data_IF_580182334793
#
_entry.id   IF_580182334793
#
_cell.length_a   1.000
_cell.length_b   1.000
_cell.length_c   1.000
_cell.angle_alpha   90.00
_cell.angle_beta   90.00
_cell.angle_gamma   90.00
#
_symmetry.space_group_name_H-M   'P 1'
#
loop_
_entity.id
_entity.type
_entity.pdbx_description
1 polymer ?
#
# COMPACT_ATOMS: atom_id res chain seq x y z
N UNK A 1 -13.06 0.75 -18.93
CA UNK A 1 -11.76 0.87 -19.24
C UNK A 1 -10.75 -0.70 -18.20
N UNK A 2 -10.99 -1.67 -17.69
CA UNK A 2 -10.25 -2.67 -17.11
C UNK A 2 -9.35 -3.35 -17.86
N UNK A 3 -9.66 -3.72 -18.80
CA UNK A 3 -8.82 -4.61 -19.74
C UNK A 3 -7.38 -4.45 -20.68
N UNK A 4 -6.66 -3.66 -20.07
CA UNK A 4 -5.39 -3.77 -20.41
C UNK A 4 -4.00 -4.18 -19.79
N UNK A 5 -4.28 -4.44 -18.42
CA UNK A 5 -2.97 -5.19 -17.58
C UNK A 5 -2.40 -6.25 -17.72
N UNK A 6 -3.04 -6.76 -18.72
CA UNK A 6 -2.99 -8.66 -18.46
C UNK A 6 -1.98 -9.07 -20.05
N UNK A 7 -1.34 -7.94 -20.98
CA UNK A 7 -0.46 -8.30 -21.98
C UNK A 7 0.66 -7.46 -22.20
N UNK A 8 1.56 -8.29 -21.53
CA UNK A 8 2.72 -8.23 -22.17
C UNK A 8 3.61 -9.75 -21.23
N UNK A 9 3.12 -11.16 -21.98
CA UNK A 9 3.50 -12.23 -21.71
C UNK A 9 3.15 -12.50 -22.90
N UNK A 10 3.55 -12.39 -24.03
CA UNK A 10 2.92 -12.37 -25.74
C UNK A 10 4.95 -13.10 -25.96
N UNK A 11 5.68 -14.27 -25.70
CA UNK A 11 6.46 -14.82 -26.01
C UNK A 11 7.15 -15.82 -24.93
N UNK A 12 5.96 -17.25 -24.95
CA UNK A 12 6.71 -17.95 -24.64
C UNK A 12 6.81 -19.12 -26.10
N UNK A 13 8.17 -19.29 -26.37
CA UNK A 13 8.24 -20.26 -27.16
C UNK A 13 8.13 -22.02 -26.64
N UNK A 14 7.23 -22.57 -27.21
CA UNK A 14 7.22 -23.94 -26.84
C UNK A 14 8.15 -24.89 -28.18
N UNK A 15 8.94 -25.23 -27.54
CA UNK A 15 10.10 -26.27 -28.72
C UNK A 15 9.92 -27.49 -28.37
N UNK A 16 9.00 -28.68 -29.65
CA UNK A 16 8.86 -29.88 -29.32
C UNK A 16 9.71 -30.49 -29.92
N UNK A 17 10.80 -31.77 -29.27
CA UNK A 17 11.38 -32.36 -29.57
C UNK A 17 10.69 -33.88 -29.73
N UNK A 18 10.77 -34.69 -30.40
CA UNK A 18 9.73 -35.98 -30.26
C UNK A 18 10.74 -37.29 -29.77
N UNK A 19 11.21 -36.61 -28.33
CA UNK A 19 11.59 -37.89 -27.71
C UNK A 19 11.40 -37.50 -26.36
N UNK A 20 10.42 -38.74 -25.80
CA UNK A 20 10.24 -38.49 -24.62
C UNK A 20 10.55 -37.79 -23.18
N UNK A 21 9.12 -37.86 -22.99
CA UNK A 21 9.29 -37.09 -21.74
C UNK A 21 9.68 -36.05 -20.49
N UNK A 22 10.63 -34.63 -21.06
CA UNK A 22 11.10 -33.84 -20.19
C UNK A 22 10.55 -32.39 -21.16
N UNK A 23 10.08 -31.85 -20.25
CA UNK A 23 9.54 -30.40 -21.23
C UNK A 23 10.20 -29.29 -20.50
N UNK A 24 11.41 -28.70 -20.85
CA UNK A 24 11.90 -27.37 -20.51
C UNK A 24 11.42 -26.59 -21.19
N UNK A 25 10.99 -25.39 -19.92
CA UNK A 25 10.34 -23.87 -20.36
C UNK A 25 11.77 -22.68 -20.24
N UNK A 26 12.06 -22.40 -21.41
CA UNK A 26 13.34 -21.24 -21.34
C UNK A 26 12.76 -20.12 -21.82
N UNK A 27 12.49 -19.02 -20.67
CA UNK A 27 12.09 -17.85 -20.48
C UNK A 27 13.26 -16.81 -21.39
N UNK A 28 13.44 -16.19 -22.31
CA UNK A 28 13.97 -15.65 -22.92
C UNK A 28 13.47 -14.24 -22.23
N UNK A 29 14.01 -13.40 -21.98
CA UNK A 29 13.79 -11.58 -21.43
C UNK A 29 14.98 -11.06 -22.42
N UNK A 30 13.99 -10.16 -23.21
CA UNK A 30 15.15 -9.31 -24.17
C UNK A 30 15.79 -8.39 -23.43
N UNK A 31 17.09 -8.01 -23.09
CA UNK A 31 17.38 -6.87 -22.55
C UNK A 31 19.40 -7.00 -22.27
N UNK A 32 19.92 -6.43 -23.30
CA UNK A 32 21.41 -6.44 -23.44
C UNK A 32 21.97 -6.90 -21.95
N UNK A 33 23.16 -7.96 -22.40
CA UNK A 33 24.41 -8.24 -22.35
C UNK A 33 24.71 -8.00 -20.95
N UNK A 34 24.96 -8.87 -20.12
CA UNK A 34 26.59 -9.35 -19.60
C UNK A 34 27.24 -10.54 -19.55
N UNK A 35 28.31 -10.35 -19.62
CA UNK A 35 29.51 -11.51 -20.05
C UNK A 35 29.07 -11.99 -18.86
N UNK A 36 29.55 -13.40 -18.63
CA UNK A 36 29.21 -14.36 -17.60
C UNK A 36 30.33 -15.33 -17.30
N UNK A 37 31.19 -14.51 -16.21
CA UNK A 37 32.30 -15.63 -15.66
C UNK A 37 31.77 -16.06 -14.33
N UNK A 38 31.51 -17.80 -15.06
CA UNK A 38 30.75 -18.51 -14.29
C UNK A 38 29.79 -19.16 -14.34
N UNK A 39 29.07 -20.51 -15.40
CA UNK A 39 28.02 -20.61 -15.59
C UNK A 39 27.05 -21.26 -14.37
N UNK A 40 25.90 -20.69 -13.87
CA UNK A 40 25.14 -22.16 -13.63
C UNK A 40 23.96 -21.87 -14.50
N UNK A 41 23.55 -22.11 -15.04
CA UNK A 41 22.18 -22.48 -16.22
C UNK A 41 21.38 -22.94 -15.19
N UNK A 42 20.23 -22.49 -14.21
CA UNK A 42 18.85 -23.32 -13.80
C UNK A 42 17.93 -23.53 -14.67
N UNK A 43 18.32 -25.33 -15.25
CA UNK A 43 17.01 -25.87 -15.69
C UNK A 43 16.10 -26.19 -14.65
N UNK A 44 15.04 -25.56 -14.73
CA UNK A 44 13.48 -25.61 -14.01
C UNK A 44 13.30 -26.99 -14.53
N UNK A 45 13.26 -28.41 -14.39
CA UNK A 45 12.49 -29.20 -14.91
C UNK A 45 11.46 -29.68 -13.90
N UNK A 46 10.11 -29.92 -14.80
CA UNK A 46 8.69 -30.09 -14.44
C UNK A 46 8.81 -31.87 -14.73
N UNK A 47 8.02 -32.28 -13.52
CA UNK A 47 8.14 -33.63 -13.92
C UNK A 47 6.19 -33.94 -13.71
N UNK A 48 5.57 -33.83 -15.05
CA UNK A 48 4.28 -34.09 -15.08
C UNK A 48 4.11 -35.98 -14.17
N UNK A 49 3.38 -36.07 -13.18
CA UNK A 49 3.15 -37.80 -13.01
C UNK A 49 1.64 -37.91 -14.03
N UNK A 50 1.73 -38.67 -14.85
CA UNK A 50 0.60 -38.99 -15.12
C UNK A 50 -0.19 -40.10 -14.70
N UNK A 51 -1.04 -39.88 -14.04
CA UNK A 51 -2.17 -40.78 -13.39
C UNK A 51 -3.26 -40.87 -14.63
N UNK A 52 -3.07 -42.43 -15.16
CA UNK A 52 -4.80 -42.64 -16.38
C UNK A 52 -6.20 -42.03 -15.91
N UNK A 53 -6.41 -41.69 -17.49
CA UNK A 53 -7.59 -41.72 -18.21
C UNK A 53 -8.87 -41.20 -16.82
N UNK A 54 -9.25 -40.29 -17.14
CA UNK A 54 -10.73 -39.65 -16.86
C UNK A 54 -10.69 -38.66 -18.24
N UNK A 55 -12.08 -38.09 -18.98
CA UNK A 55 -12.52 -37.03 -19.27
C UNK A 55 -12.86 -35.85 -18.25
N UNK A 56 -12.42 -34.98 -17.80
CA UNK A 56 -12.49 -33.45 -17.73
C UNK A 56 -11.61 -32.82 -17.71
N UNK A 57 -11.43 -31.86 -18.63
CA UNK A 57 -10.50 -30.96 -18.43
C UNK A 57 -10.79 -29.63 -17.30
N UNK A 58 -10.11 -30.04 -15.91
CA UNK A 58 -10.12 -28.99 -14.91
C UNK A 58 -8.36 -28.94 -14.92
N UNK A 59 -7.73 -28.11 -15.17
CA UNK A 59 -6.59 -27.75 -15.13
C UNK A 59 -6.66 -27.48 -13.21
N UNK A 60 -5.65 -28.10 -12.85
CA UNK A 60 -6.13 -27.89 -11.27
C UNK A 60 -5.47 -26.42 -10.97
N UNK A 61 -6.59 -25.92 -10.66
CA UNK A 61 -5.89 -24.07 -9.69
C UNK A 61 -4.74 -24.00 -8.82
N UNK A 62 -4.34 -25.69 -8.19
CA UNK A 62 -3.48 -25.73 -7.20
C UNK A 62 -2.30 -25.84 -7.84
N UNK A 63 -1.61 -26.13 -9.13
CA UNK A 63 -0.19 -25.90 -9.90
C UNK A 63 -0.24 -24.44 -9.90
N UNK A 64 -0.96 -23.74 -10.56
CA UNK A 64 -0.57 -21.95 -10.93
C UNK A 64 -0.61 -21.38 -9.21
N UNK A 65 -1.45 -21.77 -8.39
CA UNK A 65 -0.83 -20.78 -6.88
C UNK A 65 0.06 -21.41 -6.56
N UNK A 66 0.74 -22.36 -6.53
CA UNK A 66 1.74 -23.08 -6.14
C UNK A 66 3.12 -22.57 -6.79
N UNK A 67 2.78 -22.48 -7.97
CA UNK A 67 4.39 -21.71 -8.81
C UNK A 67 3.78 -19.74 -8.70
N UNK A 68 2.99 -19.66 -8.46
CA UNK A 68 3.29 -18.12 -7.62
C UNK A 68 3.44 -17.97 -6.78
N UNK A 69 2.99 -19.00 -5.79
CA UNK A 69 4.03 -18.51 -4.60
C UNK A 69 5.30 -19.27 -4.34
N UNK A 70 5.66 -19.83 -5.31
CA UNK A 70 7.25 -20.42 -5.51
C UNK A 70 8.18 -18.92 -6.02
N UNK A 71 7.16 -18.42 -6.97
CA UNK A 71 7.81 -17.29 -7.48
C UNK A 71 7.96 -15.84 -6.43
N UNK A 72 6.69 -16.27 -5.25
CA UNK A 72 6.96 -14.57 -4.58
C UNK A 72 8.28 -15.19 -3.47
N UNK A 73 8.09 -16.63 -3.08
CA UNK A 73 9.25 -16.78 -1.98
C UNK A 73 10.88 -16.83 -3.16
N UNK A 74 10.95 -17.18 -4.14
CA UNK A 74 11.96 -17.18 -4.66
C UNK A 74 12.77 -15.27 -4.75
N UNK A 75 11.10 -14.62 -5.02
CA UNK A 75 11.89 -13.39 -4.64
C UNK A 75 11.77 -12.88 -3.49
N UNK A 76 11.48 -13.23 -2.59
CA UNK A 76 11.94 -12.93 -1.15
C UNK A 76 13.14 -13.50 -0.65
N UNK A 77 13.53 -14.62 -1.43
CA UNK A 77 14.66 -15.47 -1.06
C UNK A 77 15.98 -15.11 -1.89
N UNK A 78 15.77 -14.40 -3.52
CA UNK A 78 16.46 -13.55 -3.50
C UNK A 78 16.99 -12.15 -2.76
N UNK A 79 15.93 -11.45 -2.37
CA UNK A 79 16.32 -10.78 -1.24
C UNK A 79 17.32 -11.04 -0.16
N UNK A 80 16.42 -12.30 0.53
CA UNK A 80 17.76 -12.41 1.43
C UNK A 80 18.65 -13.24 1.12
N UNK A 81 19.37 -13.76 0.45
CA UNK A 81 20.46 -14.37 -0.05
C UNK A 81 21.55 -13.56 -0.42
N UNK A 82 21.23 -12.30 -0.80
CA UNK A 82 21.92 -11.29 -1.07
C UNK A 82 22.19 -10.22 0.12
N UNK A 83 21.39 -10.38 0.94
CA UNK A 83 21.64 -9.50 2.54
C UNK A 83 21.21 -10.36 3.80
N UNK A 84 22.94 -10.51 4.32
CA UNK A 84 22.77 -10.95 5.17
C UNK A 84 22.48 -10.74 6.92
N UNK A 85 22.22 -11.67 7.64
CA UNK A 85 21.18 -11.44 9.17
C UNK A 85 21.60 -10.07 9.43
N UNK A 86 21.85 -8.70 9.62
CA UNK A 86 22.52 -7.86 10.05
C UNK A 86 22.09 -6.74 10.54
N UNK A 87 20.99 -6.73 11.36
CA UNK A 87 19.79 -5.70 12.13
C UNK A 87 20.85 -4.66 12.66
N UNK A 88 20.71 -3.78 12.06
CA UNK A 88 21.63 -2.55 12.75
C UNK A 88 20.48 -1.61 12.79
N UNK A 89 19.79 -1.24 14.29
CA UNK A 89 18.87 -0.75 14.43
C UNK A 89 19.66 0.87 14.38
N UNK A 90 19.17 1.52 13.20
CA UNK A 90 18.96 2.85 12.55
C UNK A 90 18.57 4.07 14.04
N UNK A 91 19.49 4.68 14.54
CA UNK A 91 19.55 6.16 15.32
C UNK A 91 18.02 6.66 14.81
N UNK A 92 16.96 7.16 15.69
CA UNK A 92 15.73 7.40 15.49
C UNK A 92 16.49 9.14 14.72
N UNK A 93 16.58 9.45 13.91
CA UNK A 93 16.85 10.99 13.13
C UNK A 93 15.59 11.50 12.70
N UNK A 94 15.94 12.42 13.48
CA UNK A 94 15.47 13.59 13.30
C UNK A 94 14.58 14.10 11.91
N UNK A 95 13.60 14.12 11.71
CA UNK A 95 13.32 14.45 10.15
C UNK A 95 13.98 15.65 9.82
N UNK A 96 14.92 15.00 9.03
CA UNK A 96 15.65 15.86 8.28
C UNK A 96 14.27 16.28 6.98
N UNK A 97 14.27 17.44 6.70
CA UNK A 97 13.39 17.12 5.48
C UNK A 97 13.64 17.13 3.95
N UNK A 98 13.16 15.62 3.81
CA UNK A 98 13.57 15.49 2.41
C UNK A 98 13.01 16.67 1.32
N UNK A 99 13.38 17.46 1.53
CA UNK A 99 13.13 18.71 -0.01
C UNK A 99 13.13 18.45 -0.83
N UNK A 100 12.17 17.40 -1.09
CA UNK A 100 11.55 17.20 -2.61
C UNK A 100 10.48 18.20 -2.93
N UNK A 101 10.51 18.52 -4.25
CA UNK A 101 9.37 18.74 -4.58
C UNK A 101 7.68 18.47 -4.29
N UNK A 102 6.97 18.82 -3.41
CA UNK A 102 5.83 18.51 -3.40
C UNK A 102 4.75 18.32 -4.27
N UNK A 103 4.29 17.16 -4.69
CA UNK A 103 3.65 16.90 -6.19
C UNK A 103 1.73 17.24 -5.61
N UNK A 104 1.84 18.60 -6.48
CA UNK A 104 0.26 18.88 -6.14
C UNK A 104 -0.10 18.36 -7.84
N UNK A 105 -1.29 16.99 -7.66
CA UNK A 105 -1.59 16.71 -8.89
C UNK A 105 -2.69 18.20 -9.44
N UNK A 106 -2.78 17.79 -10.84
CA UNK A 106 -4.59 18.88 -11.71
C UNK A 106 -5.37 18.89 -10.32
N UNK A 107 -5.90 17.39 -10.35
CA UNK A 107 -7.46 16.67 -10.19
C UNK A 107 -7.56 17.02 -8.66
N UNK A 108 -6.12 17.30 -8.13
CA UNK A 108 -6.47 17.15 -6.61
C UNK A 108 -6.75 19.21 -6.03
N UNK A 109 -5.79 19.64 -7.26
CA UNK A 109 -6.11 21.19 -7.20
C UNK A 109 -7.40 21.80 -7.88
N UNK A 110 -7.58 21.03 -8.55
CA UNK A 110 -8.94 21.45 -9.15
C UNK A 110 -10.02 21.59 -7.55
N UNK A 111 -9.87 20.19 -7.61
CA UNK A 111 -10.88 19.46 -5.65
C UNK A 111 -10.57 20.37 -4.62
N UNK A 112 -9.47 20.91 -4.71
CA UNK A 112 -8.91 21.70 -3.54
C UNK A 112 -9.98 22.88 -3.79
N UNK A 113 -10.11 23.72 -4.79
CA UNK A 113 -10.24 24.96 -5.66
C UNK A 113 -11.55 25.22 -5.17
N UNK A 114 -12.67 24.25 -5.68
CA UNK A 114 -14.37 23.80 -5.62
C UNK A 114 -14.08 23.74 -4.01
N UNK A 115 -13.61 23.30 -3.11
CA UNK A 115 -13.81 23.35 -1.57
C UNK A 115 -13.84 24.33 -1.24
N UNK A 116 -12.82 25.60 -1.50
CA UNK A 116 -12.54 26.96 -1.07
C UNK A 116 -13.44 27.82 -1.49
N UNK A 117 -14.09 26.96 -3.07
CA UNK A 117 -15.21 27.94 -3.21
C UNK A 117 -16.53 27.76 -2.48
N UNK A 118 -16.90 26.28 -2.18
CA UNK A 118 -18.29 26.13 -2.32
C UNK A 118 -18.14 25.13 -1.18
N UNK A 119 -17.11 24.71 -0.65
CA UNK A 119 -17.03 23.28 0.63
C UNK A 119 -16.93 24.00 1.68
N UNK A 120 -17.30 23.20 2.81
CA UNK A 120 -17.16 23.18 4.44
C UNK A 120 -15.99 22.39 4.61
N UNK A 121 -15.84 20.93 4.19
CA UNK A 121 -14.87 20.05 4.43
C UNK A 121 -13.96 19.72 3.55
N UNK A 122 -12.91 19.89 3.76
CA UNK A 122 -12.25 18.52 2.44
C UNK A 122 -11.54 17.27 3.82
N UNK A 123 -11.56 16.25 3.36
CA UNK A 123 -11.38 14.90 3.88
C UNK A 123 -10.19 14.28 3.38
N UNK A 124 -9.15 13.66 3.78
CA UNK A 124 -8.48 13.62 3.28
C UNK A 124 -8.54 11.32 3.94
N UNK A 125 -9.00 10.99 3.14
CA UNK A 125 -8.86 9.13 3.70
C UNK A 125 -7.69 8.49 2.72
N UNK A 126 -6.72 8.24 3.33
CA UNK A 126 -5.73 7.35 2.91
C UNK A 126 -4.68 6.68 4.17
N UNK A 127 -3.60 5.88 3.53
CA UNK A 127 -3.27 5.12 4.88
C UNK A 127 -2.19 6.28 5.67
N UNK A 128 -1.44 5.93 6.06
CA UNK A 128 0.05 6.47 6.58
C UNK A 128 1.14 6.19 5.11
N UNK A 129 2.13 7.33 5.53
CA UNK A 129 2.48 7.70 3.89
C UNK A 129 2.34 7.96 2.60
N UNK A 130 0.66 7.97 2.49
CA UNK A 130 0.38 8.55 1.55
C UNK A 130 1.01 10.52 1.52
N UNK A 131 1.24 10.96 2.23
CA UNK A 131 1.82 12.09 2.17
C UNK A 131 0.52 13.35 2.64
N UNK A 132 -0.38 12.91 2.91
CA UNK A 132 -1.75 14.10 3.73
C UNK A 132 -1.19 15.52 3.90
N UNK A 133 -0.58 15.27 4.84
CA UNK A 133 0.05 16.01 5.86
C UNK A 133 0.71 17.16 5.12
N UNK A 134 1.91 16.59 4.21
CA UNK A 134 2.43 17.04 3.18
C UNK A 134 1.94 18.13 2.10
N UNK A 135 0.49 17.22 1.42
CA UNK A 135 0.03 17.73 0.67
C UNK A 135 -1.06 19.28 1.17
N UNK A 136 -1.95 19.01 2.40
CA UNK A 136 -2.50 20.02 3.04
C UNK A 136 -1.59 20.94 3.43
N UNK A 137 -0.05 21.08 3.55
CA UNK A 137 0.74 21.89 3.98
C UNK A 137 0.88 22.95 2.30
N UNK A 138 1.01 22.46 1.53
CA UNK A 138 1.48 22.75 0.42
C UNK A 138 0.09 23.33 -0.58
N UNK A 139 -1.49 22.90 -0.28
CA UNK A 139 -2.68 23.18 -0.64
C UNK A 139 -2.99 24.33 0.59
N UNK A 140 -2.36 24.63 1.26
CA UNK A 140 -2.82 25.82 2.33
C UNK A 140 -2.13 26.95 2.68
N UNK A 141 -0.82 26.86 1.94
CA UNK A 141 0.00 27.64 1.94
C UNK A 141 -0.04 29.07 1.91
N UNK A 142 -0.07 29.98 2.51
CA UNK A 142 -0.11 31.67 2.66
C UNK A 142 -1.48 31.57 3.45
N UNK A 143 -2.45 31.03 3.71
CA UNK A 143 -3.71 30.43 4.66
C UNK A 143 -3.41 30.99 6.14
N UNK A 144 -4.57 31.46 6.72
CA UNK A 144 -4.52 31.36 8.18
C UNK A 144 -5.49 30.07 8.07
N UNK A 145 -4.07 29.19 9.25
CA UNK A 145 -4.80 27.73 9.29
C UNK A 145 -4.52 27.33 10.96
N UNK A 146 -5.68 26.96 11.67
CA UNK A 146 -4.91 26.50 13.08
C UNK A 146 -5.62 25.11 12.98
N UNK A 147 -4.20 24.47 13.37
CA UNK A 147 -3.53 23.35 13.33
C UNK A 147 -3.52 22.57 14.31
N UNK A 148 -4.18 21.45 14.46
CA UNK A 148 -4.62 20.45 15.53
C UNK A 148 -4.53 19.23 15.43
N UNK A 149 -3.89 18.09 16.31
CA UNK A 149 -4.04 17.13 16.11
C UNK A 149 -4.81 16.14 16.98
N UNK A 150 -5.62 14.90 16.59
CA UNK A 150 -6.60 14.68 17.40
C UNK A 150 -5.87 13.36 18.30
N UNK A 151 -4.84 12.90 18.04
CA UNK A 151 -4.15 12.05 18.97
C UNK A 151 -3.65 12.69 20.11
N UNK A 152 -3.19 13.90 20.09
CA UNK A 152 -2.63 14.72 21.39
C UNK A 152 -3.35 14.91 22.79
N UNK A 153 -3.00 14.53 23.51
CA UNK A 153 -3.32 14.03 25.36
C UNK A 153 -4.26 15.24 25.48
N UNK A 154 -4.12 16.54 25.04
CA UNK A 154 -4.52 17.92 25.40
C UNK A 154 -5.65 18.36 24.07
N UNK A 155 -6.11 17.67 23.30
CA UNK A 155 -6.78 17.73 22.16
C UNK A 155 -7.90 18.42 22.39
N UNK A 156 -8.42 19.42 22.24
CA UNK A 156 -10.51 20.12 22.24
C UNK A 156 -10.19 20.52 21.14
N UNK A 157 -11.63 20.80 20.37
CA UNK A 157 -12.33 21.63 19.80
C UNK A 157 -11.66 23.18 19.57
N UNK A 158 -11.38 23.68 18.73
CA UNK A 158 -11.44 25.70 19.03
C UNK A 158 -12.81 25.93 18.94
N UNK A 159 -12.86 27.44 19.95
CA UNK A 159 -13.93 27.95 20.18
C UNK A 159 -14.07 29.23 18.35
N UNK A 160 -15.44 29.48 18.02
CA UNK A 160 -15.63 30.21 16.84
C UNK A 160 -15.10 31.34 16.78
N UNK A 161 -15.08 32.02 18.27
CA UNK A 161 -14.44 33.12 18.06
C UNK A 161 -12.73 33.35 18.31
N UNK A 162 -12.54 32.55 17.90
CA UNK A 162 -10.58 32.12 17.61
C UNK A 162 -10.42 33.07 16.26
N UNK A 163 -9.31 33.72 15.72
CA UNK A 163 -9.40 34.27 14.79
C UNK A 163 -9.38 33.53 13.55
N UNK A 164 -9.47 31.98 13.37
CA UNK A 164 -8.42 31.34 12.15
C UNK A 164 -9.59 31.40 11.23
N UNK A 165 -9.25 30.83 9.77
CA UNK A 165 -10.20 31.41 8.77
C UNK A 165 -10.46 29.30 8.25
N UNK A 166 -9.11 28.68 8.38
CA UNK A 166 -9.17 27.45 8.00
C UNK A 166 -9.10 26.09 9.69
N UNK A 167 -9.88 25.39 10.29
CA UNK A 167 -9.47 24.43 10.50
C UNK A 167 -8.83 23.02 10.43
N UNK A 168 -7.35 22.85 10.69
CA UNK A 168 -6.76 21.75 9.69
C UNK A 168 -6.55 20.20 11.00
N UNK A 169 -7.21 19.29 11.29
CA UNK A 169 -7.57 18.39 12.26
C UNK A 169 -6.34 17.33 11.73
N UNK A 170 -4.92 16.67 11.91
CA UNK A 170 -4.82 15.65 11.47
C UNK A 170 -4.93 14.22 12.64
N UNK A 171 -4.92 13.12 12.31
CA UNK A 171 -5.19 11.87 13.01
C UNK A 171 -6.47 11.89 13.41
N UNK A 172 -7.89 12.31 12.18
CA UNK A 172 -8.89 12.87 12.68
C UNK A 172 -9.77 12.12 13.18
N UNK A 173 -9.24 10.32 12.52
CA UNK A 173 -9.61 8.91 13.54
C UNK A 173 -9.78 8.59 14.57
N UNK A 174 -9.04 9.99 15.33
CA UNK A 174 -8.89 9.62 16.90
C UNK A 174 -9.72 10.50 17.79
N UNK A 175 -10.72 11.13 17.31
CA UNK A 175 -11.81 11.79 17.48
C UNK A 175 -12.88 10.76 17.59
N UNK A 176 -13.28 10.45 19.19
CA UNK A 176 -14.82 9.34 19.19
C UNK A 176 -15.55 10.23 18.89
N UNK A 177 -16.27 9.42 18.15
CA UNK A 177 -17.62 9.18 17.26
C UNK A 177 -18.63 9.84 17.95
N UNK A 178 -19.16 9.62 19.52
CA UNK A 178 -20.32 10.17 20.03
C UNK A 178 -20.32 11.42 20.61
N UNK A 179 -19.22 11.82 20.98
CA UNK A 179 -19.30 12.97 21.44
C UNK A 179 -18.54 13.83 20.87
N UNK A 180 -17.12 14.13 20.48
CA UNK A 180 -16.36 14.91 19.49
C UNK A 180 -16.88 15.00 18.51
N UNK A 181 -17.54 13.91 17.65
CA UNK A 181 -18.32 13.86 16.23
C UNK A 181 -19.36 14.92 16.23
N UNK A 182 -20.17 15.03 17.49
CA UNK A 182 -21.77 15.91 17.29
C UNK A 182 -20.65 17.05 17.36
N UNK A 183 -19.55 17.55 18.20
CA UNK A 183 -19.51 19.10 18.39
C UNK A 183 -19.00 19.44 17.26
N UNK A 184 -18.32 18.77 16.71
CA UNK A 184 -17.60 19.21 15.15
C UNK A 184 -17.98 19.31 14.41
N UNK A 185 -19.59 18.46 14.49
CA UNK A 185 -21.08 18.75 13.19
C UNK A 185 -21.86 20.32 13.46
N UNK A 186 -21.56 20.45 14.85
CA UNK A 186 -22.09 21.54 15.46
C UNK A 186 -21.37 22.86 14.61
N UNK A 187 -20.10 22.52 15.10
CA UNK A 187 -18.51 23.76 15.15
C UNK A 187 -19.23 23.86 13.24
N UNK A 188 -18.61 23.05 12.70
CA UNK A 188 -18.95 22.93 10.74
C UNK A 188 -20.23 23.62 11.05
N UNK A 189 -21.42 23.70 11.26
CA UNK A 189 -23.10 24.35 11.01
C UNK A 189 -23.08 25.77 11.39
N UNK A 190 -21.86 26.37 12.46
CA UNK A 190 -22.14 27.46 13.11
C UNK A 190 -21.70 28.46 12.52
N UNK A 191 -20.80 28.22 11.55
CA UNK A 191 -20.19 29.39 10.71
C UNK A 191 -20.21 29.06 9.63
N UNK A 192 -20.42 29.80 8.33
CA UNK A 192 -20.90 29.37 7.05
C UNK A 192 -19.14 29.58 6.06
N UNK A 193 -18.25 30.75 7.32
CA UNK A 193 -17.19 31.13 6.87
C UNK A 193 -16.00 30.41 6.56
N UNK A 194 -16.25 29.60 7.75
CA UNK A 194 -14.74 28.78 8.10
C UNK A 194 -14.44 27.45 7.45
N UNK A 195 -13.74 26.77 6.83
CA UNK A 195 -13.20 25.96 6.27
C UNK A 195 -12.80 24.54 7.68
N UNK A 196 -12.87 23.42 7.00
CA UNK A 196 -12.33 22.54 7.89
C UNK A 196 -11.91 21.43 6.85
N UNK A 197 -10.34 21.04 7.04
CA UNK A 197 -9.49 20.35 6.14
C UNK A 197 -9.16 18.91 7.75
N UNK A 198 -9.51 17.68 7.08
CA UNK A 198 -9.81 16.81 8.32
C UNK A 198 -8.92 15.74 7.75
N UNK A 199 -7.51 15.21 7.96
CA UNK A 199 -6.62 14.04 7.76
C UNK A 199 -6.70 12.66 8.47
N UNK A 200 -7.05 11.64 7.70
CA UNK A 200 -7.92 10.53 8.02
C UNK A 200 -7.01 9.82 7.81
N UNK A 201 -6.84 8.19 8.52
CA UNK A 201 -6.33 7.18 8.37
C UNK A 201 -7.39 6.58 7.94
N UNK A 202 -8.46 6.59 8.16
CA UNK A 202 -9.89 5.79 7.72
C UNK A 202 -10.98 6.71 7.34
N UNK A 203 -12.09 5.86 6.67
CA UNK A 203 -13.15 6.44 6.23
C UNK A 203 -13.87 7.67 6.53
N UNK A 204 -14.39 8.41 5.91
CA UNK A 204 -15.35 9.14 6.77
C UNK A 204 -16.53 8.52 7.49
N UNK A 205 -16.23 9.10 8.87
CA UNK A 205 -17.39 8.66 9.60
C UNK A 205 -18.89 8.85 8.96
N UNK A 206 -19.55 8.12 9.75
CA UNK A 206 -21.37 8.25 9.59
C UNK A 206 -22.04 9.39 9.83
N UNK A 207 -21.36 10.15 10.80
CA UNK A 207 -21.95 11.73 11.34
C UNK A 207 -21.34 12.56 9.95
N UNK A 208 -20.66 12.25 8.94
CA UNK A 208 -19.89 13.28 8.01
C UNK A 208 -20.83 13.40 6.84
N UNK A 209 -21.91 11.85 7.00
CA UNK A 209 -22.63 11.72 5.61
C UNK A 209 -23.55 13.05 5.39
N UNK A 210 -23.86 13.88 5.69
CA UNK A 210 -25.31 14.67 5.43
C UNK A 210 -24.02 15.72 4.54
N UNK A 211 -22.73 16.22 5.11
CA UNK A 211 -22.29 17.02 4.28
C UNK A 211 -21.69 16.75 3.27
N UNK A 212 -21.47 15.23 2.93
CA UNK A 212 -21.14 14.82 1.74
C UNK A 212 -22.54 15.17 0.87
N UNK A 213 -23.23 14.18 1.24
CA UNK A 213 -24.87 14.22 0.13
C UNK A 213 -25.41 15.47 -0.07
N UNK A 214 -24.84 16.77 0.77
CA UNK A 214 -25.02 18.25 0.60
C UNK A 214 -24.22 18.75 -0.11
N UNK A 215 -23.60 18.21 -0.93
CA UNK A 215 -22.17 18.46 -1.61
C UNK A 215 -21.24 19.81 -1.02
N UNK A 216 -20.98 19.79 0.63
CA UNK A 216 -20.06 20.73 1.09
C UNK A 216 -19.24 19.76 1.81
N UNK A 217 -18.56 18.08 1.30
CA UNK A 217 -17.58 17.68 1.89
C UNK A 217 -17.22 17.17 0.24
N UNK A 218 -15.80 17.46 0.62
CA UNK A 218 -15.02 16.80 -0.67
C UNK A 218 -13.96 15.58 -0.44
N UNK A 219 -14.12 14.59 -0.78
CA UNK A 219 -12.96 13.64 -0.04
C UNK A 219 -11.86 13.40 -1.21
N UNK A 220 -10.48 13.54 -1.09
CA UNK A 220 -9.57 13.10 -1.27
C UNK A 220 -9.45 11.52 -0.94
N UNK A 221 -9.55 10.28 -1.87
CA UNK A 221 -8.77 9.01 -1.23
C UNK A 221 -7.66 9.16 -1.70
N UNK A 222 -6.85 7.54 -1.33
CA UNK A 222 -5.89 7.02 -1.69
C UNK A 222 -5.62 7.04 -3.15
N UNK A 223 -6.43 6.41 -3.48
CA UNK A 223 -6.21 6.62 -5.38
C UNK A 223 -5.48 8.33 -5.60
N UNK A 224 -6.24 9.28 -5.25
CA UNK A 224 -6.70 10.37 -6.01
C UNK A 224 -4.65 10.78 -5.52
N UNK A 225 -4.15 10.03 -4.20
CA UNK A 225 -2.54 10.64 -4.17
C UNK A 225 -1.53 9.78 -4.73
N UNK A 226 -2.12 8.83 -5.52
CA UNK A 226 -1.10 7.83 -5.56
C UNK A 226 0.15 8.66 -6.73
N UNK A 227 1.42 8.11 -7.11
CA UNK A 227 1.36 8.77 -7.97
C UNK A 227 1.87 7.82 -9.39
N UNK A 228 1.46 8.90 -10.39
CA UNK A 228 1.70 7.97 -11.63
C UNK A 228 3.23 8.20 -12.50
N UNK A 229 3.04 8.16 -13.49
CA UNK A 229 4.27 7.91 -14.35
C UNK A 229 5.28 9.72 -14.27
N UNK A 230 4.20 10.44 -14.67
CA UNK A 230 4.54 11.66 -14.99
C UNK A 230 5.14 12.59 -13.19
N UNK A 231 4.41 12.40 -12.06
CA UNK A 231 4.36 12.23 -10.85
C UNK A 231 5.80 12.01 -10.57
N UNK A 232 6.56 10.85 -10.75
CA UNK A 232 7.19 10.48 -10.44
C UNK A 232 8.60 11.00 -10.81
N UNK A 233 8.45 11.91 -12.41
CA UNK A 233 9.24 12.25 -12.99
C UNK A 233 9.29 13.74 -12.49
N UNK A 234 8.77 14.37 -12.53
CA UNK A 234 8.48 15.27 -11.58
C UNK A 234 9.20 15.45 -10.22
N UNK A 235 8.83 14.61 -9.66
CA UNK A 235 9.46 14.23 -8.18
C UNK A 235 10.86 14.37 -7.74
N UNK A 236 11.49 13.13 -8.97
CA UNK A 236 12.67 12.88 -8.72
C UNK A 236 13.63 14.09 -9.80
N UNK A 237 13.12 15.03 -11.04
CA UNK A 237 13.66 16.15 -11.22
C UNK A 237 13.61 17.27 -9.90
N UNK A 238 12.49 17.21 -9.16
CA UNK A 238 12.39 18.31 -8.31
C UNK A 238 13.68 18.14 -6.95
N UNK A 239 13.96 16.67 -6.58
CA UNK A 239 15.18 15.77 -6.41
C UNK A 239 16.69 16.16 -6.81
N UNK A 240 16.51 16.89 -7.92
CA UNK A 240 17.53 17.25 -8.65
C UNK A 240 18.36 15.57 -8.95
N UNK A 241 17.31 14.55 -8.94
CA UNK A 241 18.16 12.94 -9.45
C UNK A 241 17.40 12.52 -10.68
N UNK A 242 18.34 12.70 -11.52
CA UNK A 242 18.07 12.22 -12.97
C UNK A 242 17.73 10.75 -13.18
N UNK A 243 16.89 10.30 -13.92
CA UNK A 243 15.98 9.22 -14.08
C UNK A 243 15.48 9.31 -15.57
N UNK A 244 15.85 8.13 -16.04
CA UNK A 244 15.43 7.36 -17.39
C UNK A 244 13.65 6.49 -17.15
N UNK A 245 12.98 6.61 -18.67
CA UNK A 245 11.62 6.77 -18.30
C UNK A 245 11.28 4.93 -18.08
N UNK A 246 13.14 4.18 -18.41
CA UNK A 246 13.08 2.77 -17.85
C UNK A 246 12.60 2.80 -15.92
N UNK A 247 13.52 3.15 -15.64
CA UNK A 247 13.47 3.67 -14.19
C UNK A 247 12.97 4.00 -13.41
N UNK A 248 12.30 4.87 -14.32
CA UNK A 248 10.76 5.48 -14.30
C UNK A 248 9.37 4.54 -14.00
N UNK A 249 9.80 3.93 -15.09
CA UNK A 249 8.90 2.35 -14.74
C UNK A 249 9.09 1.21 -14.15
N UNK A 250 10.60 1.19 -13.56
CA UNK A 250 10.66 0.10 -12.57
C UNK A 250 10.14 0.97 -11.87
N UNK A 251 10.37 2.23 -10.94
CA UNK A 251 10.16 2.68 -9.56
C UNK A 251 8.88 2.76 -9.56
N UNK A 252 8.02 3.16 -10.22
CA UNK A 252 6.35 2.48 -10.82
C UNK A 252 5.82 0.84 -10.17
N UNK A 253 6.90 0.53 -10.85
CA UNK A 253 5.94 -1.14 -10.62
C UNK A 253 6.38 -1.46 -9.40
N UNK A 254 7.53 -1.24 -8.90
CA UNK A 254 7.99 -1.51 -7.59
C UNK A 254 7.00 -0.82 -5.99
N UNK A 255 7.12 0.38 -6.62
CA UNK A 255 6.20 0.80 -5.09
C UNK A 255 4.84 1.19 -5.78
N UNK A 256 4.19 0.73 -6.64
CA UNK A 256 2.82 1.23 -7.34
C UNK A 256 2.20 2.36 -7.12
N UNK A 257 2.86 3.75 -7.20
CA UNK A 257 3.02 4.80 -7.33
C UNK A 257 2.93 5.00 -5.69
N UNK A 258 3.34 4.73 -4.20
CA UNK A 258 3.10 4.71 -3.22
C UNK A 258 3.78 5.74 -2.76
N UNK A 259 3.54 7.14 -2.39
CA UNK A 259 4.30 8.19 -2.50
C UNK A 259 5.62 8.22 -0.83
N UNK A 260 5.21 7.48 -0.07
CA UNK A 260 6.01 7.24 0.68
C UNK A 260 7.75 6.56 0.11
N UNK A 261 7.08 5.09 -1.10
CA UNK A 261 7.84 4.55 -1.84
C UNK A 261 8.70 4.82 -2.39
N UNK A 262 7.88 5.74 -3.44
CA UNK A 262 8.79 6.90 -4.11
C UNK A 262 9.68 7.74 -3.59
N UNK A 263 9.42 8.37 -2.28
CA UNK A 263 10.43 9.26 -2.00
C UNK A 263 11.21 8.71 -1.13
N UNK A 264 11.08 7.34 -0.50
CA UNK A 264 12.05 6.57 -0.17
C UNK A 264 13.34 6.07 -1.11
N UNK A 265 12.85 5.51 -2.28
CA UNK A 265 13.81 4.93 -3.52
C UNK A 265 14.46 6.53 -3.98
N UNK A 266 14.02 7.64 -4.12
CA UNK A 266 14.71 9.03 -4.73
C UNK A 266 15.76 8.75 -3.75
N UNK A 267 15.30 8.70 -2.12
CA UNK A 267 16.30 8.94 -0.55
C UNK A 267 17.58 8.00 -1.17
N UNK A 268 17.38 6.67 -1.63
CA UNK A 268 18.06 5.77 -1.50
C UNK A 268 19.20 5.67 -3.02
N UNK A 269 18.48 6.49 -4.02
CA UNK A 269 19.47 6.85 -5.32
C UNK A 269 20.14 8.64 -4.66
N UNK A 270 20.09 8.92 -4.05
CA UNK A 270 21.02 10.20 -4.12
C UNK A 270 22.24 9.85 -4.17
N UNK A 271 22.81 10.75 -4.23
CA UNK A 271 24.19 10.54 -4.25
C UNK A 271 24.70 10.06 -5.57
N UNK A 272 24.11 9.65 -6.74
CA UNK A 272 24.11 9.40 -8.12
C UNK A 272 24.45 7.62 -8.38
N UNK A 273 23.63 7.08 -7.25
CA UNK A 273 23.42 5.66 -7.43
C UNK A 273 22.62 5.36 -8.25
N UNK A 274 22.63 4.58 -9.45
CA UNK A 274 21.41 4.05 -10.31
C UNK A 274 20.21 3.32 -9.56
N UNK A 275 19.14 3.42 -10.14
CA UNK A 275 18.00 2.48 -9.78
C UNK A 275 18.33 0.89 -9.93
N UNK A 276 18.55 -0.10 -9.25
CA UNK A 276 18.22 -1.11 -9.36
C UNK A 276 17.96 -1.95 -8.04
N UNK A 277 18.48 -3.20 -8.01
CA UNK A 277 17.81 -4.11 -7.08
C UNK A 277 18.29 -4.00 -5.91
N UNK A 278 19.54 -3.21 -5.59
CA UNK A 278 19.94 -3.09 -4.30
C UNK A 278 19.25 -1.48 -3.55
N UNK A 279 18.78 -0.54 -4.77
CA UNK A 279 17.85 0.17 -4.29
C UNK A 279 16.94 -0.06 -3.60
N UNK A 280 16.22 -0.84 -4.81
CA UNK A 280 15.01 -1.56 -4.16
C UNK A 280 14.70 -2.30 -3.10
N UNK A 281 15.47 -3.28 -2.62
CA UNK A 281 16.02 -4.18 -1.47
C UNK A 281 16.37 -2.96 -0.03
N UNK A 282 17.08 -1.65 -0.54
CA UNK A 282 17.44 -0.97 0.57
C UNK A 282 15.62 0.35 0.87
N UNK A 283 15.25 0.40 0.06
CA UNK A 283 13.53 1.01 -0.19
C UNK A 283 12.82 0.30 0.53
N UNK A 284 12.88 -0.93 0.34
CA UNK A 284 11.76 -1.75 1.18
C UNK A 284 11.83 -1.93 2.23
N UNK A 285 13.42 -2.10 2.75
CA UNK A 285 13.94 -2.28 4.51
C UNK A 285 13.32 -1.45 5.07
N UNK A 286 13.22 0.47 4.65
CA UNK A 286 13.15 1.50 4.78
C UNK A 286 11.32 1.52 5.18
N UNK A 287 10.84 1.11 4.59
CA UNK A 287 9.54 1.38 3.92
C UNK A 287 8.49 -0.18 5.19
N UNK A 288 9.23 -0.83 5.20
CA UNK A 288 8.98 -1.82 6.38
C UNK A 288 8.96 -1.80 7.32
N UNK A 289 10.19 -0.77 8.28
CA UNK A 289 10.61 -0.72 8.85
C UNK A 289 9.41 0.87 10.09
N UNK A 290 8.83 1.58 8.74
CA UNK A 290 8.36 2.42 8.80
C UNK A 290 6.63 1.76 8.94
N UNK A 291 6.23 0.68 8.14
CA UNK A 291 5.22 -0.04 8.45
C UNK A 291 5.11 -0.86 9.77
N UNK A 292 5.95 -1.30 10.36
CA UNK A 292 6.46 -1.92 11.52
C UNK A 292 6.12 -0.73 12.83
N UNK A 293 6.73 0.53 12.32
CA UNK A 293 6.85 1.29 14.11
C UNK A 293 5.57 2.37 13.88
N UNK A 294 4.99 2.55 12.83
CA UNK A 294 3.54 3.19 12.57
C UNK A 294 2.39 2.92 12.65
N UNK A 295 2.50 1.52 11.70
CA UNK A 295 0.79 0.46 11.99
C UNK A 295 0.96 -0.56 13.29
N UNK A 296 1.98 -1.42 12.19
CA UNK A 296 2.15 -3.12 12.89
C UNK A 296 2.10 -3.19 14.77
N UNK A 297 2.83 -2.38 15.12
CA UNK A 297 3.13 -2.41 16.40
C UNK A 297 2.38 -1.67 17.31
N UNK A 298 1.45 -1.34 16.89
CA UNK A 298 0.10 -0.13 17.60
C UNK A 298 -0.83 -1.31 17.72
N UNK A 299 -1.06 -2.51 17.22
CA UNK A 299 -2.06 -3.29 16.99
C UNK A 299 -1.94 -4.51 18.11
N UNK A 300 -2.53 -4.86 18.91
CA UNK A 300 -2.48 -5.95 19.57
C UNK A 300 -2.20 -7.17 19.14
N UNK A 301 -1.84 -8.10 20.08
CA UNK A 301 -0.98 -9.46 19.49
C UNK A 301 -2.07 -10.08 18.54
N UNK A 302 -3.58 -10.29 18.99
CA UNK A 302 -3.96 -11.05 18.59
C UNK A 302 -4.64 -10.38 16.94
N UNK A 303 -4.25 -9.07 17.16
CA UNK A 303 -4.73 -8.42 15.38
C UNK A 303 -3.55 -8.36 14.65
N UNK A 304 -2.66 -8.27 15.09
CA UNK A 304 -1.21 -8.88 14.61
C UNK A 304 -1.22 -10.15 13.92
N UNK A 305 -1.44 -11.10 14.53
CA UNK A 305 -1.72 -12.80 14.21
C UNK A 305 -3.07 -12.91 13.13
N UNK A 306 -4.31 -11.88 13.36
CA UNK A 306 -4.94 -11.98 12.01
C UNK A 306 -4.44 -11.53 10.94
N UNK A 307 -3.76 -10.33 11.09
CA UNK A 307 -3.41 -9.44 9.80
C UNK A 307 -1.92 -10.82 9.10
N UNK A 308 -1.41 -11.43 9.78
CA UNK A 308 -0.23 -12.31 9.32
C UNK A 308 -0.95 -13.80 8.78
N UNK A 309 -2.06 -13.71 8.99
CA UNK A 309 -2.92 -15.03 8.55
C UNK A 309 -3.42 -14.59 7.42
N UNK A 310 -4.28 -13.73 7.01
CA UNK A 310 -4.77 -13.33 6.06
C UNK A 310 -3.65 -12.85 5.06
N UNK A 311 -2.27 -12.65 5.24
CA UNK A 311 -1.56 -12.00 3.94
C UNK A 311 -1.34 -12.71 3.08
N UNK A 312 -1.25 -13.98 2.76
CA UNK A 312 -1.16 -15.14 2.03
C UNK A 312 -2.69 -14.54 0.64
N UNK A 313 -3.81 -14.26 1.25
CA UNK A 313 -4.58 -14.31 0.33
C UNK A 313 -4.60 -12.58 -0.66
N UNK A 314 -5.13 -12.74 -1.52
CA UNK A 314 -4.97 -11.25 -2.31
C UNK A 314 -6.57 -10.68 -2.00
N UNK A 315 -7.35 -11.48 -1.51
CA UNK A 315 -8.66 -11.27 -1.56
C UNK A 315 -9.74 -12.36 -0.74
N UNK A 316 -10.19 -11.91 0.41
CA UNK A 316 -10.79 -12.95 1.00
C UNK A 316 -12.01 -11.95 1.87
N UNK A 317 -13.00 -12.93 2.22
CA UNK A 317 -14.33 -12.09 2.61
C UNK A 317 -14.39 -12.16 3.89
N UNK A 318 -15.10 -12.02 5.11
CA UNK A 318 -15.60 -12.47 6.54
C UNK A 318 -15.76 -13.58 6.53
N UNK A 319 -16.26 -14.98 5.89
CA UNK A 319 -16.28 -16.13 5.84
C UNK A 319 -14.82 -16.60 5.79
N UNK A 320 -14.25 -16.21 4.75
CA UNK A 320 -13.04 -16.83 4.68
C UNK A 320 -11.99 -16.40 5.79
N UNK A 321 -11.86 -15.11 6.18
CA UNK A 321 -10.92 -15.03 7.35
C UNK A 321 -11.11 -15.57 8.84
N UNK A 322 -12.38 -15.84 9.08
CA UNK A 322 -13.02 -16.81 10.19
C UNK A 322 -13.02 -18.49 9.94
N UNK A 323 -12.24 -18.90 8.60
CA UNK A 323 -12.21 -20.29 8.45
C UNK A 323 -10.88 -20.28 8.73
N UNK A 324 -9.40 -19.59 7.67
CA UNK A 324 -8.43 -19.20 7.79
C UNK A 324 -7.91 -18.58 9.11
N UNK A 325 -8.13 -18.30 10.04
CA UNK A 325 -7.79 -17.67 11.30
C UNK A 325 -8.05 -18.44 12.40
N UNK A 326 -9.80 -19.14 12.48
CA UNK A 326 -10.02 -19.40 13.56
C UNK A 326 -10.52 -18.49 14.01
N UNK A 327 -10.88 -17.20 13.86
CA UNK A 327 -11.21 -15.98 14.51
C UNK A 327 -13.15 -16.42 14.31
N UNK A 328 -13.85 -16.19 15.77
CA UNK A 328 -15.16 -16.37 14.95
C UNK A 328 -15.55 -15.07 14.86
N UNK A 329 -14.96 -13.76 15.68
CA UNK A 329 -15.03 -13.04 15.05
C UNK A 329 -14.40 -11.77 14.28
N UNK A 330 -14.23 -12.28 12.97
CA UNK A 330 -13.43 -11.97 12.15
C UNK A 330 -13.92 -11.22 11.13
N UNK A 331 -15.30 -11.08 11.37
CA UNK A 331 -15.86 -10.43 10.34
C UNK A 331 -16.20 -8.65 11.23
N UNK A 332 -16.41 -8.53 12.48
CA UNK A 332 -16.40 -7.39 13.53
C UNK A 332 -14.78 -6.99 13.15
N UNK A 333 -13.90 -7.69 13.81
CA UNK A 333 -12.61 -7.35 13.31
C UNK A 333 -11.88 -6.47 11.98
N UNK A 334 -12.56 -6.89 10.83
CA UNK A 334 -12.55 -6.82 9.63
C UNK A 334 -12.89 -5.31 9.44
N UNK A 335 -14.32 -5.03 9.90
CA UNK A 335 -15.20 -3.68 10.39
C UNK A 335 -14.30 -3.04 11.02
N UNK A 336 -14.04 -3.52 12.24
CA UNK A 336 -12.96 -2.74 12.48
C UNK A 336 -11.59 -1.84 12.39
N UNK A 337 -11.12 -2.40 11.77
CA UNK A 337 -9.52 -2.40 10.94
C UNK A 337 -9.96 -0.93 9.88
N UNK A 338 -11.06 -1.76 8.87
CA UNK A 338 -11.75 -0.44 7.97
C UNK A 338 -12.06 0.58 8.28
N UNK A 339 -12.55 0.66 10.38
CA UNK A 339 -12.89 2.20 10.34
C UNK A 339 -11.11 3.11 11.17
N UNK A 340 -9.79 1.81 11.62
CA UNK A 340 -8.98 2.48 12.35
C UNK A 340 -7.86 2.15 10.88
N UNK A 341 -7.76 1.86 9.87
CA UNK A 341 -6.79 1.70 9.20
C UNK A 341 -7.42 1.85 7.47
N UNK A 342 -6.72 2.30 6.85
CA UNK A 342 -7.21 2.27 5.62
C UNK A 342 -6.21 1.27 4.62
N UNK A 343 -5.15 0.65 5.45
CA UNK A 343 -4.24 -0.26 4.85
C UNK A 343 -5.01 -1.73 4.36
N UNK A 344 -6.43 -1.88 4.38
CA UNK A 344 -7.41 -2.45 4.16
C UNK A 344 -8.75 -2.00 3.56
N UNK A 345 -8.91 -2.34 2.45
CA UNK A 345 -10.09 -1.92 1.79
C UNK A 345 -11.17 -2.87 1.42
N UNK A 346 -11.98 -2.54 0.73
CA UNK A 346 -13.34 -3.39 0.01
C UNK A 346 -12.68 -2.73 -1.72
N UNK A 347 -12.77 -4.58 -2.35
CA UNK A 347 -12.93 -3.91 -3.95
C UNK A 347 -14.59 -4.27 -4.12
N UNK A 348 -14.42 -4.04 -5.36
CA UNK A 348 -16.05 -4.05 -6.58
C UNK A 348 -16.79 -5.29 -6.39
N UNK A 349 -15.92 -6.36 -5.88
CA UNK A 349 -16.72 -7.99 -5.28
C UNK A 349 -16.87 -7.86 -3.97
N UNK A 350 -17.01 -6.90 -3.21
CA UNK A 350 -17.44 -7.15 -1.54
C UNK A 350 -16.61 -7.69 -0.87
N UNK A 351 -14.98 -7.97 -1.52
CA UNK A 351 -14.05 -8.61 -0.61
C UNK A 351 -12.79 -7.73 -0.44
N UNK A 352 -12.70 -8.04 0.76
CA UNK A 352 -11.36 -7.48 1.65
C UNK A 352 -9.87 -7.42 0.54
N UNK A 353 -9.05 -6.57 1.00
CA UNK A 353 -7.51 -6.93 0.56
C UNK A 353 -6.99 -5.87 0.94
N UNK A 354 -5.67 -6.14 1.02
CA UNK A 354 -4.61 -5.57 1.68
C UNK A 354 -4.11 -4.30 0.60
N UNK A 355 -3.40 -3.00 0.99
CA UNK A 355 -2.80 -2.32 0.11
C UNK A 355 -1.49 -2.89 -0.29
N UNK A 356 -0.78 -3.37 -1.45
CA UNK A 356 0.34 -4.25 -2.05
C UNK A 356 1.23 -3.89 -1.16
N UNK A 357 1.88 -2.95 -1.11
CA UNK A 357 2.82 -2.76 -0.06
C UNK A 357 2.99 -2.95 1.63
N UNK A 358 1.69 -2.96 1.93
CA UNK A 358 1.52 -3.18 3.61
C UNK A 358 1.38 -4.69 3.03
N UNK A 359 0.54 -5.66 2.73
CA UNK A 359 0.73 -6.75 2.35
C UNK A 359 2.14 -7.43 2.15
N UNK A 360 2.87 -6.77 1.09
CA UNK A 360 4.48 -7.24 1.07
C UNK A 360 5.01 -7.62 2.07
N UNK A 361 4.82 -6.21 3.19
CA UNK A 361 5.37 -6.01 4.32
C UNK A 361 4.88 -7.21 6.27
N UNK A 362 3.58 -7.82 5.30
CA UNK A 362 3.07 -8.92 6.23
C UNK A 362 3.63 -10.11 5.89
N UNK A 363 3.63 -10.63 4.72
CA UNK A 363 4.17 -11.66 4.29
C UNK A 363 5.83 -11.71 4.73
N UNK A 364 6.25 -10.50 4.40
CA UNK A 364 7.96 -10.94 5.16
C UNK A 364 7.94 -11.01 6.91
N UNK A 365 6.77 -10.36 7.52
CA UNK A 365 6.77 -10.23 8.62
C UNK A 365 6.14 -11.90 8.93
N UNK A 366 5.57 -12.62 8.48
CA UNK A 366 5.08 -13.91 8.37
C UNK A 366 5.67 -14.91 8.22
N UNK A 367 7.23 -14.30 7.38
CA UNK A 367 8.23 -15.33 6.78
C UNK A 367 9.51 -15.45 8.34
N UNK A 368 9.33 -14.37 9.01
CA UNK A 368 10.22 -14.01 10.01
C UNK A 368 9.78 -15.14 11.63
N UNK A 369 8.08 -15.03 11.59
CA UNK A 369 7.63 -15.02 13.23
C UNK A 369 7.08 -16.62 12.60
N UNK A 370 6.86 -17.13 11.30
CA UNK A 370 5.95 -18.46 11.29
C UNK A 370 6.89 -19.42 10.61
N UNK A 371 6.36 -21.09 11.24
CA UNK A 371 7.59 -21.62 10.58
C UNK A 371 7.21 -22.52 9.28
N UNK A 372 7.57 -22.95 8.40
CA UNK A 372 7.03 -23.62 7.13
C UNK A 372 5.81 -23.96 7.48
N UNK A 373 5.62 -25.29 8.45
CA UNK A 373 4.88 -25.73 8.19
C UNK A 373 3.16 -25.00 8.72
N UNK A 374 3.77 -23.68 9.85
CA UNK A 374 2.34 -23.13 10.14
C UNK A 374 2.07 -22.56 8.94
N UNK A 375 2.62 -21.86 8.01
CA UNK A 375 2.61 -21.26 7.03
C UNK A 375 1.84 -21.94 5.65
N UNK A 376 2.33 -23.31 5.79
CA UNK A 376 1.18 -24.75 4.65
C UNK A 376 0.28 -24.67 5.44
N UNK A 377 -0.52 -25.10 6.30
CA UNK A 377 -1.45 -25.03 7.13
C UNK A 377 -2.35 -24.16 6.66
N UNK A 378 -1.83 -22.57 6.74
CA UNK A 378 -2.67 -21.11 6.24
C UNK A 378 -3.32 -21.42 4.80
N UNK A 379 -2.27 -21.51 3.94
CA UNK A 379 -2.50 -21.85 2.93
C UNK A 379 -3.66 -23.20 2.65
N UNK A 380 -3.24 -24.32 3.34
CA UNK A 380 -4.64 -25.64 2.87
C UNK A 380 -5.62 -25.08 3.43
N UNK A 381 -6.11 -24.32 4.40
CA UNK A 381 -7.10 -23.67 5.09
C UNK A 381 -7.68 -23.00 4.46
N UNK A 382 -6.89 -21.97 3.31
CA UNK A 382 -7.68 -21.36 2.70
C UNK A 382 -8.24 -21.46 0.91
N UNK A 383 -6.97 -22.96 0.91
CA UNK A 383 -7.29 -23.57 -0.71
C UNK A 383 -8.57 -24.25 -0.20
N UNK A 384 -9.38 -24.76 0.74
CA UNK A 384 -10.59 -25.57 1.07
C UNK A 384 -11.87 -24.31 1.01
N UNK A 385 -11.70 -22.80 0.77
CA UNK A 385 -12.79 -21.99 0.45
C UNK A 385 -12.43 -21.84 -1.03
#
# INVERSE_FOLDING_TARGET
MRARYYRSIDHIHHTFTPAGDCQSLTVSGGGSCFSPSQGKNVSVCFAFLRKGNSKNHSVSYFGMIYIFWRLCIIRIKWCWNAYGTGYVPLPAKRRENVTGNIIVKPSVRQRFDSFMERGRVLFFSAPCGFGKSTLSDALLSGRDVLRLNAGAADFALPALSDGWEILLIDDFQMIPAEDGGQALCELIRSDPAKRFVLLSRGAPPGYLTAFQYSGLMTTLEADDLLFDREDIRKYFSGCGIPVTDSEIGGILRESVGYPLGVAVTARCMSGGKPFGPEIVARAFREVFSYFEDAIYRRFDLPVRQFLLELAPFERFNPEMARMVTGDPHAGSRLDWLLSHTTMLRYDDMQHFRFWPQFRDFLLWEMAREYSEEKRRALFSRGALY
#
